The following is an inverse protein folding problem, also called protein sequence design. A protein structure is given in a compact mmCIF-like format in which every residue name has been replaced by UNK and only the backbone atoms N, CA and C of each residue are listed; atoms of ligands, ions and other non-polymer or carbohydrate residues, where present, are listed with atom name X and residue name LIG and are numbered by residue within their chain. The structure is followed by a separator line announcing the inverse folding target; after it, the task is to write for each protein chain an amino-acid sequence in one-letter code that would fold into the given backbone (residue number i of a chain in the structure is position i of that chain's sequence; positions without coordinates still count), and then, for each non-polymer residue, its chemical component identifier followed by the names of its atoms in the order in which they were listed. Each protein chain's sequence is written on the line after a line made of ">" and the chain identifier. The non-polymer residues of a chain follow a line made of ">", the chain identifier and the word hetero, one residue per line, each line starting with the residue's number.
data_IF_939384312971
#
_entry.id   IF_939384312971
#
_cell.length_a   1.000
_cell.length_b   1.000
_cell.length_c   1.000
_cell.angle_alpha   90.00
_cell.angle_beta   90.00
_cell.angle_gamma   90.00
#
_symmetry.space_group_name_H-M   'P 1'
#
loop_
_entity.id
_entity.type
_entity.pdbx_description
1 polymer ?
#
# COMPACT_ATOMS: atom_id res chain seq x y z
N UNK A 1 6.57 -7.89 0.36
CA UNK A 1 7.71 -8.06 1.05
C UNK A 1 8.74 -9.04 -0.23
N UNK A 2 8.03 -10.21 0.08
CA UNK A 2 8.69 -11.45 -0.94
C UNK A 2 8.70 -11.23 -2.72
N UNK A 3 7.70 -10.38 -3.03
CA UNK A 3 8.06 -9.85 -4.16
C UNK A 3 8.52 -8.96 -4.69
N UNK A 4 8.81 -8.09 -3.96
CA UNK A 4 10.17 -6.92 -3.85
C UNK A 4 11.46 -7.42 -4.01
N UNK A 5 11.33 -8.27 -3.15
CA UNK A 5 12.90 -9.38 -2.71
C UNK A 5 13.41 -10.28 -4.06
N UNK A 6 12.13 -10.56 -4.72
CA UNK A 6 12.29 -11.62 -6.28
C UNK A 6 12.65 -11.00 -7.33
N UNK A 7 12.43 -9.87 -7.52
CA UNK A 7 13.10 -8.51 -8.73
C UNK A 7 14.89 -8.84 -8.49
N UNK A 8 15.11 -9.21 -9.92
CA UNK A 8 16.52 -9.44 -10.38
C UNK A 8 17.40 -8.47 -10.10
N UNK A 9 17.10 -7.15 -10.07
CA UNK A 9 17.64 -6.00 -9.88
C UNK A 9 16.88 -5.00 -8.73
N UNK A 10 17.38 -4.11 -8.76
CA UNK A 10 16.82 -2.77 -8.13
C UNK A 10 16.04 -2.23 -9.35
N UNK A 11 17.14 -1.75 -10.23
CA UNK A 11 16.54 -1.29 -12.00
C UNK A 11 15.61 -1.94 -12.38
N UNK A 12 15.12 -2.99 -12.30
CA UNK A 12 14.34 -3.96 -12.60
C UNK A 12 12.66 -3.76 -11.79
N UNK A 13 12.93 -2.97 -10.54
CA UNK A 13 11.35 -2.50 -9.88
C UNK A 13 10.93 -1.70 -10.38
N UNK A 14 11.78 -0.89 -11.30
CA UNK A 14 11.46 0.63 -11.72
C UNK A 14 11.07 0.70 -13.28
N UNK A 15 11.49 -0.42 -13.79
CA UNK A 15 11.41 -0.69 -15.38
C UNK A 15 10.19 -0.54 -15.91
N UNK A 16 9.40 0.22 -17.44
CA UNK A 16 7.99 0.16 -17.36
C UNK A 16 7.92 -0.99 -18.45
N UNK A 17 6.89 -2.10 -18.40
CA UNK A 17 7.01 -2.74 -19.16
C UNK A 17 5.51 -2.34 -20.26
N UNK A 18 5.76 -3.06 -21.12
CA UNK A 18 5.41 -2.47 -22.67
C UNK A 18 3.73 -3.02 -22.31
N UNK A 19 2.69 -1.95 -22.46
CA UNK A 19 1.50 -2.14 -21.82
C UNK A 19 1.45 -2.03 -20.88
N UNK A 20 2.11 -1.71 -19.48
CA UNK A 20 2.34 -1.49 -17.93
C UNK A 20 2.17 0.21 -17.91
N UNK A 21 1.74 1.07 -17.68
CA UNK A 21 1.90 2.13 -17.14
C UNK A 21 2.77 2.62 -15.61
N UNK A 22 2.90 1.84 -14.74
CA UNK A 22 3.40 2.02 -13.52
C UNK A 22 4.25 0.58 -13.39
N UNK A 23 5.47 0.79 -13.12
CA UNK A 23 6.56 0.34 -12.82
C UNK A 23 6.03 -0.72 -11.30
N UNK A 24 6.68 -1.43 -10.98
CA UNK A 24 6.03 -2.52 -9.40
C UNK A 24 6.54 -1.29 -8.56
N UNK A 25 7.64 -0.78 -8.88
CA UNK A 25 8.09 0.22 -7.74
C UNK A 25 7.33 1.69 -6.99
N UNK A 26 6.52 2.08 -8.68
CA UNK A 26 5.50 2.94 -8.02
C UNK A 26 3.99 2.48 -7.62
N UNK A 27 3.78 1.18 -7.66
CA UNK A 27 2.45 0.54 -7.30
C UNK A 27 2.96 0.31 -5.70
N UNK A 28 4.14 -0.13 -5.50
CA UNK A 28 4.66 -0.32 -4.50
C UNK A 28 4.22 0.51 -3.35
N UNK A 29 4.85 1.83 -4.12
CA UNK A 29 4.98 2.83 -3.03
C UNK A 29 2.87 3.53 -2.98
N UNK A 30 2.21 3.34 -3.97
CA UNK A 30 1.03 3.50 -4.16
C UNK A 30 0.79 2.68 -2.59
N UNK A 31 0.66 1.39 -2.53
CA UNK A 31 0.61 0.70 -1.14
C UNK A 31 0.60 1.46 0.05
N UNK A 32 2.10 1.54 -0.01
CA UNK A 32 2.48 2.15 1.38
C UNK A 32 1.57 3.48 2.27
N UNK A 33 1.84 4.80 0.81
CA UNK A 33 1.02 5.66 0.80
C UNK A 33 -0.29 5.33 1.15
N UNK A 34 -1.12 4.27 0.34
CA UNK A 34 -2.40 4.16 1.16
C UNK A 34 -2.43 3.59 2.40
N UNK A 35 -1.81 2.38 2.75
CA UNK A 35 -1.64 1.99 4.12
C UNK A 35 -1.24 2.74 5.40
N UNK A 36 -0.35 3.56 5.02
CA UNK A 36 -0.15 5.02 5.99
C UNK A 36 -1.19 6.06 6.26
N UNK A 37 -1.84 6.45 5.10
CA UNK A 37 -2.96 6.79 5.17
C UNK A 37 -4.04 6.72 6.06
N UNK A 38 -5.02 5.43 5.58
CA UNK A 38 -5.95 4.71 6.03
C UNK A 38 -6.14 3.77 7.18
N UNK A 39 -4.78 3.08 7.51
CA UNK A 39 -4.70 2.78 8.96
C UNK A 39 -3.69 3.36 9.92
N UNK A 40 -2.12 4.13 9.21
CA UNK A 40 -1.45 4.69 10.02
C UNK A 40 -2.00 6.48 10.49
N UNK A 41 -2.23 7.00 9.95
CA UNK A 41 -2.78 8.23 10.07
C UNK A 41 -4.25 8.14 11.14
N UNK A 42 -5.41 7.37 10.01
CA UNK A 42 -6.03 7.58 10.47
C UNK A 42 -6.67 6.60 12.33
N UNK A 43 -6.10 5.29 12.24
CA UNK A 43 -6.20 4.90 13.46
C UNK A 43 -4.86 4.63 14.34
N UNK A 44 -3.75 4.54 14.25
CA UNK A 44 -2.41 4.84 14.82
C UNK A 44 -1.06 6.02 15.07
N UNK A 45 -2.23 7.11 14.29
CA UNK A 45 -2.04 8.47 15.33
C UNK A 45 -0.60 8.76 14.50
N UNK A 46 -0.40 8.10 13.42
CA UNK A 46 0.86 8.23 12.61
C UNK A 46 1.67 9.98 12.58
N UNK A 47 0.38 10.46 12.03
CA UNK A 47 0.58 11.88 11.65
C UNK A 47 1.23 12.48 9.86
N UNK A 48 1.04 10.72 9.32
CA UNK A 48 1.44 11.02 7.88
C UNK A 48 0.30 11.54 7.38
N UNK A 49 1.45 12.20 6.15
CA UNK A 49 0.55 13.36 5.51
C UNK A 49 1.05 12.77 4.08
N UNK A 50 -0.43 12.28 2.96
CA UNK A 50 0.59 11.53 1.96
C UNK A 50 0.77 12.74 0.67
N UNK A 51 1.26 12.57 -0.30
CA UNK A 51 1.34 13.37 -1.26
C UNK A 51 1.82 11.50 -2.39
N UNK A 52 0.12 11.87 -2.78
CA UNK A 52 -0.24 10.70 -4.08
C UNK A 52 0.49 10.90 -5.15
N UNK A 53 0.96 12.05 -5.79
CA UNK A 53 1.52 12.63 -6.57
C UNK A 53 2.81 12.12 -6.95
N UNK A 54 4.11 11.87 -5.73
CA UNK A 54 5.03 11.39 -5.02
C UNK A 54 5.33 9.83 -5.99
N UNK A 55 4.46 9.16 -5.39
CA UNK A 55 4.01 7.44 -5.19
C UNK A 55 4.41 7.26 -6.45
N UNK A 56 3.75 8.25 -7.60
CA UNK A 56 3.79 7.60 -8.95
C UNK A 56 4.88 8.50 -10.23
N UNK A 57 5.28 9.89 -9.38
CA UNK A 57 6.50 10.56 -10.06
C UNK A 57 8.15 10.04 -9.46
N UNK A 58 8.20 9.00 -8.53
CA UNK A 58 9.40 8.44 -8.07
C UNK A 58 9.74 7.58 -8.85
N UNK A 59 11.18 7.72 -8.58
CA UNK A 59 12.05 6.40 -9.51
C UNK A 59 13.56 6.19 -8.62
N UNK A 60 13.69 5.14 -8.93
CA UNK A 60 14.93 4.81 -8.54
C UNK A 60 15.82 4.73 -6.78
N UNK A 61 14.51 4.31 -6.04
CA UNK A 61 14.13 4.29 -4.84
C UNK A 61 14.82 2.67 -4.52
N UNK A 62 16.30 2.95 -3.65
CA UNK A 62 16.71 1.22 -3.81
C UNK A 62 16.02 0.39 -2.83
N UNK A 63 15.97 -0.75 -3.37
CA UNK A 63 15.13 -1.94 -2.78
C UNK A 63 15.02 -1.80 -0.95
N UNK A 64 15.91 -1.71 -0.49
CA UNK A 64 16.34 -1.75 1.05
C UNK A 64 15.36 -1.01 1.86
N UNK A 65 15.12 0.59 1.13
CA UNK A 65 14.14 1.56 1.41
C UNK A 65 13.12 1.17 1.48
N UNK A 66 12.58 0.47 0.00
CA UNK A 66 11.12 0.10 0.04
C UNK A 66 10.65 -1.16 1.24
N UNK A 67 11.49 -1.96 1.27
CA UNK A 67 11.41 -2.53 2.41
C UNK A 67 11.24 -2.31 3.78
N UNK A 68 12.54 -1.35 3.98
CA UNK A 68 12.21 -0.33 5.50
C UNK A 68 10.37 0.09 5.42
N UNK A 69 10.12 0.73 4.22
CA UNK A 69 9.12 1.13 4.74
C UNK A 69 7.80 0.24 4.63
N UNK A 70 7.99 -1.01 4.41
CA UNK A 70 6.88 -1.62 4.90
C UNK A 70 7.01 -2.02 6.41
N UNK A 71 8.40 -2.28 6.62
CA UNK A 71 8.79 -2.64 7.77
C UNK A 71 8.59 -1.73 9.34
N UNK A 72 8.18 -0.43 8.59
CA UNK A 72 7.32 0.29 9.38
C UNK A 72 6.01 0.84 9.02
N UNK A 73 5.56 0.28 8.77
CA UNK A 73 4.09 0.73 8.11
C UNK A 73 3.33 -0.90 8.78
N UNK A 74 3.98 -1.71 8.60
CA UNK A 74 3.74 -3.14 8.91
C UNK A 74 2.61 -3.41 10.36
N UNK A 75 3.73 -3.35 11.37
CA UNK A 75 3.47 -3.71 12.79
C UNK A 75 2.61 -2.52 13.17
N UNK A 76 2.32 -1.48 12.59
CA UNK A 76 1.11 -0.15 12.91
C UNK A 76 -0.03 -0.73 12.29
N UNK A 77 -0.48 -1.77 11.08
CA UNK A 77 -1.86 -2.38 10.50
C UNK A 77 -1.76 -3.13 11.06
N UNK A 78 -0.90 -4.36 11.59
CA UNK A 78 -1.12 -5.73 12.65
C UNK A 78 -2.17 -4.95 13.95
N UNK A 79 -0.83 -4.24 14.40
CA UNK A 79 -1.63 -3.24 15.98
C UNK A 79 -3.00 -2.80 16.15
N UNK A 80 -3.33 -1.74 15.10
CA UNK A 80 -4.56 -1.25 14.60
C UNK A 80 -5.76 -2.72 14.47
N UNK A 81 -5.71 -3.56 13.27
CA UNK A 81 -6.34 -5.20 13.12
C UNK A 81 -7.02 -5.66 14.39
N UNK A 82 -5.32 -5.77 15.41
CA UNK A 82 -5.87 -6.69 16.74
C UNK A 82 -6.52 -6.10 17.66
N UNK A 83 -6.15 -4.47 17.58
CA UNK A 83 -7.03 -3.91 19.15
C UNK A 83 -8.51 -3.08 18.60
N UNK A 84 -8.91 -3.38 17.32
CA UNK A 84 -9.33 -2.42 17.02
C UNK A 84 -10.91 -3.22 17.35
N UNK A 85 -11.72 -2.74 17.79
CA UNK A 85 -12.81 -3.61 18.98
C UNK A 85 -14.26 -3.51 17.54
N UNK A 86 -14.24 -4.76 18.10
CA UNK A 86 -15.32 -5.51 16.64
C UNK A 86 -16.97 -4.85 16.64
N UNK A 87 -17.25 -4.11 17.86
CA UNK A 87 -18.41 -3.40 18.20
C UNK A 87 -18.37 -2.48 17.25
N UNK A 88 -17.55 -2.04 16.93
CA UNK A 88 -16.74 -0.36 15.98
C UNK A 88 -16.89 -0.44 14.56
N UNK A 89 -16.75 -2.06 14.03
CA UNK A 89 -16.95 -2.22 12.97
C UNK A 89 -17.98 -1.86 11.78
N UNK A 90 -19.38 -1.90 12.54
CA UNK A 90 -20.38 -0.75 12.20
C UNK A 90 -20.26 0.54 12.09
N UNK A 91 -19.76 1.08 13.00
CA UNK A 91 -19.25 2.91 12.68
C UNK A 91 -19.21 2.97 11.81
N UNK A 92 -19.06 4.50 11.28
CA UNK A 92 -18.80 4.87 10.11
C UNK A 92 -17.00 5.39 10.17
N UNK A 93 -16.40 4.82 9.25
CA UNK A 93 -15.42 5.37 8.91
C UNK A 93 -15.04 6.98 9.05
N UNK A 94 -13.85 7.27 9.70
CA UNK A 94 -14.00 8.51 9.72
C UNK A 94 -13.53 9.58 8.86
N UNK A 95 -13.05 8.57 7.55
CA UNK A 95 -12.26 9.51 6.94
C UNK A 95 -13.03 9.03 5.85
N UNK A 96 -13.88 10.17 4.34
CA UNK A 96 -14.76 10.02 3.61
C UNK A 96 -13.77 9.65 2.44
N UNK A 97 -13.75 8.49 1.30
CA UNK A 97 -12.78 7.84 0.43
C UNK A 97 -13.66 7.86 -0.70
N UNK A 98 -15.30 7.51 -0.37
CA UNK A 98 -16.44 7.49 -1.64
C UNK A 98 -17.45 8.22 -2.10
N UNK A 99 -18.08 8.82 -2.99
CA UNK A 99 -18.74 9.71 -2.48
C UNK A 99 -19.73 9.68 -1.25
N UNK A 100 -19.83 8.33 -0.65
CA UNK A 100 -21.06 7.77 0.30
C UNK A 100 -20.49 7.70 1.63
N UNK A 101 -20.52 8.04 2.52
CA UNK A 101 -19.93 7.48 4.34
C UNK A 101 -20.01 5.61 3.91
N UNK A 102 -19.02 5.18 4.68
CA UNK A 102 -18.82 3.79 4.47
C UNK A 102 -18.68 3.26 6.02
N UNK A 103 -18.93 2.26 6.44
CA UNK A 103 -18.30 1.47 8.13
C UNK A 103 -17.19 1.00 7.77
N UNK A 104 -16.76 1.16 9.10
CA UNK A 104 -15.68 0.79 9.64
C UNK A 104 -14.51 -0.94 8.81
N UNK A 105 -16.01 -1.45 8.98
CA UNK A 105 -15.81 -3.20 8.07
C UNK A 105 -15.25 -2.88 6.70
N UNK A 106 -16.27 -2.59 6.09
CA UNK A 106 -16.43 -2.19 4.96
C UNK A 106 -14.95 -1.58 4.58
N UNK A 107 -14.46 -0.24 4.98
CA UNK A 107 -13.23 -0.03 4.23
C UNK A 107 -12.06 -0.86 4.95
N UNK A 108 -11.97 -1.54 5.85
CA UNK A 108 -11.18 -2.58 6.19
C UNK A 108 -11.32 -3.78 4.96
N UNK A 109 -12.23 -4.28 4.54
CA UNK A 109 -12.47 -5.38 3.43
C UNK A 109 -11.71 -4.65 2.30
N UNK A 110 -12.10 -3.28 2.07
CA UNK A 110 -12.02 -2.40 1.03
C UNK A 110 -9.83 -2.66 0.90
N UNK A 111 -9.37 -2.32 1.74
CA UNK A 111 -8.08 -2.14 2.09
C UNK A 111 -7.96 -3.21 1.68
N UNK A 112 -8.13 -4.24 1.97
CA UNK A 112 -7.64 -5.57 2.08
C UNK A 112 -7.74 -6.12 0.33
N UNK A 113 -8.73 -5.89 0.04
CA UNK A 113 -8.72 -6.49 -1.64
C UNK A 113 -8.06 -5.01 -2.75
N UNK A 114 -7.88 -4.19 -2.04
CA UNK A 114 -6.75 -3.00 -3.00
C UNK A 114 -5.74 -3.46 -2.40
N UNK A 115 -5.32 -4.16 -1.63
CA UNK A 115 -3.31 -4.70 -1.12
C UNK A 115 -3.36 -5.93 -2.13
N UNK A 116 -4.45 -6.81 -2.52
CA UNK A 116 -4.16 -8.06 -2.99
C UNK A 116 -4.48 -7.64 -4.87
N UNK A 117 -4.99 -6.49 -4.55
CA UNK A 117 -4.81 -6.29 -6.38
C UNK A 117 -3.79 -5.96 -6.92
N UNK A 118 -3.08 -4.84 -6.28
CA UNK A 118 -1.91 -4.56 -6.09
C UNK A 118 -0.65 -5.18 -6.24
N UNK A 119 -0.80 -6.39 -5.08
CA UNK A 119 0.21 -7.42 -5.26
C UNK A 119 -0.06 -8.45 -6.57
N UNK A 120 -1.46 -8.48 -7.43
CA UNK A 120 -1.05 -9.23 -8.26
C UNK A 120 -0.74 -8.27 -9.00
N UNK A 121 -0.38 -7.01 -9.67
CA UNK A 121 0.12 -6.27 -10.27
C UNK A 121 1.75 -5.82 -10.14
N UNK A 122 1.96 -6.08 -9.09
CA UNK A 122 3.14 -6.42 -8.60
C UNK A 122 4.25 -7.57 -9.52
N UNK A 123 3.32 -9.07 -8.74
CA UNK A 123 3.82 -10.05 -8.93
C UNK A 123 3.56 -10.37 -10.49
N UNK A 124 2.95 -9.66 -11.47
CA UNK A 124 2.75 -10.26 -12.80
C UNK A 124 3.98 -9.11 -13.69
N UNK A 125 4.00 -8.22 -12.98
CA UNK A 125 5.08 -7.27 -13.73
C UNK A 125 6.69 -7.60 -13.32
N UNK A 126 6.57 -8.06 -12.22
CA UNK A 126 8.06 -8.97 -12.30
C UNK A 126 8.45 -10.05 -12.69
N UNK A 127 7.21 -11.00 -12.86
CA UNK A 127 7.07 -11.91 -14.12
C UNK A 127 7.33 -12.15 -15.42
N UNK A 128 6.62 -10.79 -15.70
CA UNK A 128 6.89 -10.29 -17.19
C UNK A 128 8.64 -9.74 -17.61
N UNK A 129 9.20 -9.06 -16.49
CA UNK A 129 10.37 -8.75 -16.61
C UNK A 129 11.57 -9.85 -16.05
N UNK A 130 10.99 -11.00 -15.78
CA UNK A 130 11.81 -12.18 -15.47
C UNK A 130 12.49 -12.89 -17.06
#
# INVERSE_FOLDING_TARGET
>A
RKEIELYSSDSQIWQVAEGINNPGGNVFLHLMGNLNTFFGAVYGNTGYVRDRPLEFSSRDIPRATLLHMLDEIHPIVLQVLRDFPADKLGETYPVRIFDEDKTNGYIFIHLETHLAYHLGQINYHRRILS
#
